data_IF_240074488795
#
_entry.id   IF_240074488795
#
_cell.length_a   1.000
_cell.length_b   1.000
_cell.length_c   1.000
_cell.angle_alpha   90.00
_cell.angle_beta   90.00
_cell.angle_gamma   90.00
#
_symmetry.space_group_name_H-M   'P 1'
#
loop_
_entity.id
_entity.type
_entity.pdbx_description
1 polymer ?
#
# COMPACT_ATOMS: atom_id res chain seq x y z
N UNK A 1 -24.99 7.06 -0.30
CA UNK A 1 -24.20 7.29 -0.05
C UNK A 1 -23.20 6.42 -0.37
N UNK A 2 -22.56 6.65 -1.90
CA UNK A 2 -21.93 5.28 -2.22
C UNK A 2 -20.63 5.01 -2.05
N UNK A 3 -20.49 3.86 -1.49
CA UNK A 3 -19.48 2.81 -1.01
C UNK A 3 -18.63 2.71 -1.97
N UNK A 4 -17.93 3.58 -2.45
CA UNK A 4 -16.89 3.34 -3.28
C UNK A 4 -15.87 2.36 -2.70
N UNK A 5 -15.61 1.22 -3.31
CA UNK A 5 -15.27 0.20 -3.28
C UNK A 5 -13.61 0.63 -2.10
N UNK A 6 -14.21 0.53 -0.71
CA UNK A 6 -12.96 0.38 0.57
C UNK A 6 -11.67 -0.28 -0.09
N UNK A 7 -11.77 -1.36 -0.49
CA UNK A 7 -10.75 -2.31 -0.94
C UNK A 7 -10.09 -1.58 -2.70
N UNK A 8 -10.29 -0.98 -3.06
CA UNK A 8 -9.67 -0.53 -4.19
C UNK A 8 -9.05 0.71 -3.96
N UNK A 9 -9.69 1.60 -2.75
CA UNK A 9 -9.09 3.20 -2.59
C UNK A 9 -7.56 2.52 -1.51
N UNK A 10 -8.00 1.89 -0.60
CA UNK A 10 -6.93 1.24 0.14
C UNK A 10 -5.99 0.36 -0.38
N UNK A 11 -5.92 -0.19 -1.20
CA UNK A 11 -4.78 -0.84 -2.22
C UNK A 11 -4.18 0.51 -3.03
N UNK A 12 -5.25 1.27 -3.89
CA UNK A 12 -4.35 2.35 -4.04
C UNK A 12 -3.19 3.06 -3.31
N UNK A 13 -4.46 3.51 -2.11
CA UNK A 13 -3.20 3.76 -0.81
C UNK A 13 -1.63 3.32 -1.09
N UNK A 14 -1.87 2.05 -0.78
CA UNK A 14 -0.86 0.88 -0.77
C UNK A 14 0.58 0.59 -1.81
N UNK A 15 -0.39 0.95 -2.89
CA UNK A 15 0.50 0.94 -4.02
C UNK A 15 1.24 2.06 -4.30
N UNK A 16 0.65 3.48 -3.89
CA UNK A 16 1.08 4.60 -3.77
C UNK A 16 2.20 4.93 -2.80
N UNK A 17 1.91 4.53 -1.54
CA UNK A 17 3.65 4.51 -0.77
C UNK A 17 4.41 3.41 -0.90
N UNK A 18 4.51 2.20 -1.92
CA UNK A 18 4.97 1.79 -2.21
C UNK A 18 6.16 2.45 -3.51
N UNK A 19 5.51 3.14 -4.07
CA UNK A 19 5.86 4.28 -4.80
C UNK A 19 5.58 3.35 -6.18
N UNK A 20 4.87 2.87 -6.30
CA UNK A 20 3.90 2.76 -7.80
C UNK A 20 3.13 3.70 -8.30
N UNK A 21 3.70 3.55 -9.64
CA UNK A 21 2.53 4.75 -10.28
C UNK A 21 1.12 4.34 -10.37
N UNK A 22 0.45 4.78 -10.11
CA UNK A 22 -1.07 4.63 -9.87
C UNK A 22 -1.94 5.33 -10.81
N UNK A 23 -1.16 5.43 -12.31
CA UNK A 23 -2.13 6.02 -13.38
C UNK A 23 -3.58 5.51 -13.70
N UNK A 24 -3.69 5.72 -14.85
CA UNK A 24 -5.11 4.71 -15.42
C UNK A 24 -4.67 3.65 -15.55
N UNK A 25 -3.68 3.14 -15.85
CA UNK A 25 -3.24 1.48 -16.70
C UNK A 25 -3.33 0.86 -15.11
N UNK A 26 -2.65 1.14 -14.31
CA UNK A 26 -2.69 0.40 -12.61
C UNK A 26 -3.68 0.68 -12.19
N UNK A 27 -4.76 1.66 -12.17
CA UNK A 27 -5.84 1.39 -11.83
C UNK A 27 -6.91 0.47 -12.47
N UNK A 28 -6.89 0.51 -13.92
CA UNK A 28 -7.83 -0.37 -14.59
C UNK A 28 -7.31 -2.19 -14.47
N UNK A 29 -6.55 -2.42 -14.10
CA UNK A 29 -5.39 -3.57 -13.94
C UNK A 29 -5.84 -3.85 -12.43
N UNK A 30 -5.44 -2.84 -11.39
CA UNK A 30 -6.15 -3.50 -9.71
C UNK A 30 -7.75 -3.35 -10.25
N UNK A 31 -8.49 -2.73 -11.15
CA UNK A 31 -9.96 -3.27 -10.87
C UNK A 31 -10.53 -4.18 -11.37
N UNK A 32 -10.16 -4.91 -12.14
CA UNK A 32 -9.75 -6.08 -13.07
C UNK A 32 -9.56 -7.13 -12.12
N UNK A 33 -7.82 -6.97 -11.15
CA UNK A 33 -8.10 -8.48 -10.45
C UNK A 33 -9.11 -8.48 -9.24
N UNK A 34 -9.16 -7.16 -8.70
CA UNK A 34 -10.32 -7.30 -7.48
C UNK A 34 -11.72 -7.57 -8.03
N UNK A 35 -12.51 -7.80 -9.39
CA UNK A 35 -13.48 -8.16 -9.87
C UNK A 35 -13.18 -9.96 -10.12
N UNK A 36 -12.09 -9.84 -10.37
CA UNK A 36 -11.77 -11.47 -10.55
C UNK A 36 -11.70 -12.30 -9.22
N UNK A 37 -11.16 -11.58 -8.72
CA UNK A 37 -10.81 -12.52 -7.64
C UNK A 37 -11.99 -12.01 -6.38
N UNK A 38 -13.03 -11.40 -6.34
CA UNK A 38 -14.20 -11.37 -5.90
C UNK A 38 -15.09 -12.24 -6.82
N UNK A 39 -15.35 -12.72 -7.81
CA UNK A 39 -16.14 -13.57 -8.76
C UNK A 39 -15.57 -14.77 -8.19
N UNK A 40 -14.39 -15.06 -7.82
CA UNK A 40 -13.55 -16.42 -7.42
C UNK A 40 -13.54 -16.88 -6.47
N UNK A 41 -13.58 -15.68 -5.37
CA UNK A 41 -13.98 -15.89 -3.93
C UNK A 41 -15.40 -15.11 -3.23
N UNK A 42 -15.98 -14.49 -3.49
CA UNK A 42 -17.18 -13.72 -2.43
C UNK A 42 -17.02 -13.53 -1.29
N UNK A 43 -16.42 -14.71 -0.82
CA UNK A 43 -15.97 -14.72 0.82
C UNK A 43 -14.60 -13.94 1.18
N UNK A 44 -13.99 -13.88 0.54
CA UNK A 44 -12.73 -13.06 0.60
C UNK A 44 -12.70 -12.19 1.35
N UNK A 45 -12.37 -11.57 2.58
CA UNK A 45 -12.57 -10.18 3.16
C UNK A 45 -11.54 -8.74 2.33
N UNK A 46 -11.96 -7.89 2.67
CA UNK A 46 -11.19 -7.00 2.01
C UNK A 46 -9.59 -6.85 2.44
N UNK A 47 -9.04 -7.23 3.93
CA UNK A 47 -7.82 -7.74 4.35
C UNK A 47 -7.24 -8.66 3.63
N UNK A 48 -7.86 -9.75 3.34
CA UNK A 48 -7.63 -10.89 2.71
C UNK A 48 -6.89 -10.76 1.34
N UNK A 49 -7.99 -9.69 0.59
CA UNK A 49 -7.65 -9.13 -1.11
C UNK A 49 -6.12 -8.80 -0.70
N UNK A 50 -6.28 -7.36 0.20
CA UNK A 50 -5.29 -6.70 0.04
C UNK A 50 -3.53 -7.29 0.71
N UNK A 51 -3.88 -8.64 1.53
CA UNK A 51 -2.83 -9.12 1.26
C UNK A 51 -2.13 -9.81 -0.16
N UNK A 52 -2.76 -10.00 -0.71
CA UNK A 52 -2.29 -10.86 -1.92
C UNK A 52 -1.76 -9.46 -2.66
N UNK A 53 -2.23 -8.49 -2.64
CA UNK A 53 -1.40 -7.73 -3.26
C UNK A 53 -0.15 -7.24 -3.74
N UNK A 54 0.77 -7.57 -3.04
CA UNK A 54 2.16 -7.49 -2.97
C UNK A 54 2.80 -8.27 -3.99
N UNK A 55 1.70 -9.74 -3.99
CA UNK A 55 2.38 -10.73 -5.41
C UNK A 55 1.68 -10.04 -6.70
N UNK A 56 0.64 -9.62 -7.00
CA UNK A 56 0.01 -9.11 -8.82
C UNK A 56 1.35 -8.10 -8.99
N UNK A 57 1.58 -6.82 -8.15
CA UNK A 57 1.48 -5.99 -8.81
C UNK A 57 3.73 -6.24 -8.40
N UNK A 58 4.45 -7.26 -7.82
CA UNK A 58 5.33 -7.15 -8.37
C UNK A 58 6.16 -6.09 -6.62
N UNK A 59 5.54 -6.21 -6.05
CA UNK A 59 5.77 -4.85 -5.15
C UNK A 59 6.90 -5.16 -3.96
N UNK A 60 7.97 -4.38 -4.19
CA UNK A 60 9.54 -4.51 -4.15
C UNK A 60 9.11 -5.36 -2.42
N UNK A 61 9.74 -6.33 -2.06
CA UNK A 61 9.18 -6.59 -0.56
C UNK A 61 9.59 -5.57 0.84
N UNK A 62 9.04 -5.78 1.81
CA UNK A 62 9.24 -4.75 2.95
C UNK A 62 10.68 -4.05 2.65
N UNK A 63 10.82 -2.61 2.57
CA UNK A 63 12.34 -2.42 2.17
C UNK A 63 13.67 -2.48 2.93
N UNK A 64 14.07 -3.67 3.05
CA UNK A 64 14.86 -4.25 4.15
C UNK A 64 16.35 -3.30 3.84
N UNK A 65 16.13 -2.08 3.58
CA UNK A 65 17.13 -1.32 3.73
C UNK A 65 16.64 0.22 3.58
N UNK A 66 15.18 0.68 3.96
CA UNK A 66 15.48 2.09 4.31
C UNK A 66 16.00 2.05 5.87
N UNK A 67 17.23 1.80 6.22
CA UNK A 67 18.29 2.00 7.51
C UNK A 67 17.62 3.52 7.61
N UNK A 68 16.39 3.40 8.62
CA UNK A 68 16.17 4.76 9.19
C UNK A 68 16.96 5.51 9.80
N UNK A 69 17.65 6.50 9.31
CA UNK A 69 18.34 7.04 10.10
C UNK A 69 18.77 6.67 11.92
N UNK A 70 19.46 6.96 12.42
CA UNK A 70 19.72 6.34 13.49
C UNK A 70 19.18 7.66 14.23
N UNK A 71 17.93 7.72 14.76
CA UNK A 71 17.54 8.58 15.76
C UNK A 71 18.35 9.03 16.73
N UNK A 72 19.64 9.36 16.48
CA UNK A 72 20.54 9.97 17.17
C UNK A 72 19.92 11.50 17.80
N UNK A 73 19.79 10.85 19.13
CA UNK A 73 19.34 11.82 20.15
C UNK A 73 20.78 12.57 20.33
N UNK A 74 20.55 13.79 19.83
CA UNK A 74 21.46 14.86 19.42
C UNK A 74 20.76 15.63 20.84
N UNK A 75 21.22 15.97 21.74
CA UNK A 75 21.09 16.67 23.14
C UNK A 75 21.49 18.09 22.94
N UNK A 76 20.98 18.47 21.49
CA UNK A 76 21.15 19.97 21.95
C UNK A 76 21.39 20.95 23.03
N UNK A 77 22.80 20.71 23.47
CA UNK A 77 22.83 21.59 24.62
C UNK A 77 22.45 23.22 24.19
N UNK A 78 21.42 24.11 24.90
CA UNK A 78 20.89 24.90 25.17
C UNK A 78 22.37 25.59 25.75
N UNK A 79 22.66 27.09 25.36
CA UNK A 79 23.61 28.07 25.58
C UNK A 79 22.94 28.72 26.78
N UNK A 80 23.19 27.93 27.93
CA UNK A 80 23.04 28.93 29.58
C UNK A 80 23.99 30.02 29.15
N UNK A 81 23.61 31.25 29.08
CA UNK A 81 23.33 32.53 29.65
C UNK A 81 23.49 32.93 31.08
#
# INVERSE_FOLDING_TARGET
>A
MDTSDEPFDRALLYLRAAGHDTGPETRARLYSMLQARRAENPALNTGQLLEQMPQWFVLPGPLEGHHLPPIARASIGYPRE
#
